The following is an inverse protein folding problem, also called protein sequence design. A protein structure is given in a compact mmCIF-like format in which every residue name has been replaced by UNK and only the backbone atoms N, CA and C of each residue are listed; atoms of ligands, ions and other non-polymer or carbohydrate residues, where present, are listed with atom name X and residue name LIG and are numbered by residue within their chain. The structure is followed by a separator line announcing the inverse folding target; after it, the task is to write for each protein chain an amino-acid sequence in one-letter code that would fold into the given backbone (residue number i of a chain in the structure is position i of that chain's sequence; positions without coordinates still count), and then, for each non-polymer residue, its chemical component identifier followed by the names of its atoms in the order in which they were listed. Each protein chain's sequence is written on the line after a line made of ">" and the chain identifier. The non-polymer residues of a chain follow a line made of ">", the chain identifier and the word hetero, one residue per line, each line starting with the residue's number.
data_IF_466851274965
#
_entry.id   IF_466851274965
#
_cell.length_a   1.000
_cell.length_b   1.000
_cell.length_c   1.000
_cell.angle_alpha   90.00
_cell.angle_beta   90.00
_cell.angle_gamma   90.00
#
_symmetry.space_group_name_H-M   'P 1'
#
loop_
_entity.id
_entity.type
_entity.pdbx_description
1 polymer ?
#
# COMPACT_ATOMS: atom_id res chain seq x y z
N UNK A 1 4.38 -5.89 4.30
CA UNK A 1 3.54 -5.73 3.14
C UNK A 1 2.38 -6.76 2.88
N UNK A 2 3.22 -8.58 2.26
CA UNK A 2 2.67 -9.18 2.00
C UNK A 2 1.84 -9.86 3.48
N UNK A 3 2.38 -9.28 4.41
CA UNK A 3 1.65 -9.55 5.66
C UNK A 3 0.14 -8.79 6.10
N UNK A 4 0.39 -7.21 5.50
CA UNK A 4 -0.86 -6.25 5.96
C UNK A 4 -1.80 -6.42 4.92
N UNK A 5 -1.17 -6.71 3.79
CA UNK A 5 -1.86 -6.57 2.31
C UNK A 5 -1.86 -7.94 1.75
N UNK A 6 -2.38 -8.88 2.41
CA UNK A 6 -1.66 -10.43 1.55
C UNK A 6 -2.93 -10.46 0.04
N UNK A 7 -3.50 -9.39 -0.16
CA UNK A 7 -4.08 -9.26 -2.20
C UNK A 7 -3.32 -8.21 -2.69
N UNK A 8 -2.35 -7.79 -1.93
CA UNK A 8 -1.51 -6.69 -3.33
C UNK A 8 -0.29 -7.79 -3.46
N UNK A 9 -0.31 -8.12 -4.77
CA UNK A 9 0.68 -8.86 -5.05
C UNK A 9 2.46 -8.49 -5.34
N UNK A 10 3.31 -9.21 -5.58
CA UNK A 10 4.83 -8.27 -5.56
C UNK A 10 4.61 -7.28 -6.78
N UNK A 11 3.67 -7.79 -7.96
CA UNK A 11 3.92 -7.05 -8.97
C UNK A 11 3.23 -5.96 -8.94
N UNK A 12 2.32 -5.64 -8.02
CA UNK A 12 1.20 -4.83 -7.81
C UNK A 12 2.21 -3.66 -6.89
N UNK A 13 3.37 -4.07 -6.76
CA UNK A 13 4.49 -2.99 -5.62
C UNK A 13 5.46 -2.56 -6.72
N UNK A 14 5.77 -3.50 -7.36
CA UNK A 14 7.12 -3.11 -8.42
C UNK A 14 6.55 -1.78 -9.47
N UNK A 15 4.96 -2.30 -9.93
CA UNK A 15 4.33 -1.13 -10.52
C UNK A 15 4.25 0.42 -9.51
N UNK A 16 4.11 -0.05 -8.38
CA UNK A 16 3.92 0.90 -7.90
C UNK A 16 5.35 1.54 -7.47
N UNK A 17 6.56 1.06 -7.66
CA UNK A 17 7.76 1.41 -7.74
C UNK A 17 8.60 2.90 -6.74
N UNK A 18 7.37 2.83 -4.98
CA UNK A 18 7.78 3.68 -4.25
C UNK A 18 6.97 5.12 -4.39
N UNK A 19 5.68 4.79 -5.30
CA UNK A 19 4.75 6.10 -5.48
C UNK A 19 3.47 5.49 -4.07
N UNK A 20 3.50 6.29 -2.96
CA UNK A 20 2.81 6.12 -2.01
C UNK A 20 1.31 6.45 -3.26
N UNK A 21 1.27 7.48 -3.37
CA UNK A 21 -0.37 8.02 -4.25
C UNK A 21 -0.94 6.64 -4.86
N UNK A 22 -0.36 5.86 -5.56
CA UNK A 22 -0.59 4.35 -6.61
C UNK A 22 -0.81 3.68 -5.54
N UNK A 23 0.29 3.46 -4.38
CA UNK A 23 -0.63 2.23 -3.62
C UNK A 23 -1.60 2.99 -2.49
N UNK A 24 -2.18 3.58 -2.48
CA UNK A 24 -3.00 5.02 -1.59
C UNK A 24 -4.21 4.30 -2.59
N UNK A 25 -4.62 4.42 -4.04
CA UNK A 25 -5.56 4.25 -4.64
C UNK A 25 -5.25 2.70 -4.76
N UNK A 26 -4.67 1.63 -5.11
CA UNK A 26 -4.80 0.21 -5.34
C UNK A 26 -5.41 0.18 -4.12
N UNK A 27 -4.76 0.56 -2.84
CA UNK A 27 -5.53 -0.07 -1.29
C UNK A 27 -6.98 0.32 -1.32
N UNK A 28 -6.81 1.54 -1.75
CA UNK A 28 -8.66 1.89 -1.75
C UNK A 28 -9.55 0.91 -2.42
N UNK A 29 -9.50 0.43 -3.96
CA UNK A 29 -9.96 -0.43 -4.66
C UNK A 29 -10.25 -1.45 -4.54
N UNK A 30 -9.00 -2.27 -3.59
CA UNK A 30 -8.60 -3.58 -3.39
C UNK A 30 -9.71 -4.15 -1.98
N UNK A 31 -9.40 -3.35 -1.39
CA UNK A 31 -9.75 -3.58 0.28
C UNK A 31 -11.32 -2.45 0.37
N UNK A 32 -11.29 -1.38 -0.48
CA UNK A 32 -12.54 -0.61 0.33
C UNK A 32 -12.19 0.59 0.99
N UNK A 33 -10.64 0.80 1.91
CA UNK A 33 -10.58 1.31 2.84
C UNK A 33 -10.84 2.85 2.73
N UNK A 34 -11.31 3.60 3.71
CA UNK A 34 -11.40 5.36 3.69
C UNK A 34 -10.09 5.82 3.48
N UNK A 35 -10.06 6.69 2.62
CA UNK A 35 -8.70 7.19 2.03
C UNK A 35 -7.84 7.58 3.30
N UNK A 36 -8.09 7.65 4.45
CA UNK A 36 -7.25 8.37 5.84
C UNK A 36 -6.60 6.88 6.19
N UNK A 37 -7.54 5.83 6.39
CA UNK A 37 -6.69 4.49 6.80
C UNK A 37 -5.68 3.63 5.89
N UNK A 38 -6.20 3.96 4.38
CA UNK A 38 -5.52 3.94 3.50
C UNK A 38 -3.88 4.49 3.61
N UNK A 39 -4.08 5.82 3.76
CA UNK A 39 -2.60 6.53 3.80
C UNK A 39 -2.10 6.25 5.14
N UNK A 40 -2.58 5.64 6.46
CA UNK A 40 -1.79 5.46 7.43
C UNK A 40 -1.33 4.29 7.11
N UNK A 41 -2.01 3.03 6.88
CA UNK A 41 -1.31 1.89 6.54
C UNK A 41 -0.13 1.83 5.21
N UNK A 42 -0.34 2.64 4.33
CA UNK A 42 0.66 3.22 3.35
C UNK A 42 1.93 3.88 3.99
N UNK A 43 1.71 4.85 5.17
CA UNK A 43 2.97 5.16 5.90
C UNK A 43 3.72 4.44 6.63
N UNK A 44 2.90 4.23 7.66
CA UNK A 44 3.15 2.69 8.36
C UNK A 44 4.12 1.90 7.95
N UNK A 45 3.70 1.19 6.39
CA UNK A 45 4.96 0.27 5.68
C UNK A 45 5.82 0.97 4.88
N UNK A 46 5.84 2.14 4.71
CA UNK A 46 7.25 3.04 4.00
C UNK A 46 7.68 3.05 5.07
N UNK A 47 7.42 3.26 6.70
CA UNK A 47 8.44 3.69 7.61
C UNK A 47 8.90 2.12 8.17
N UNK A 48 8.11 1.31 7.94
CA UNK A 48 8.41 -0.07 8.26
C UNK A 48 10.22 -0.80 7.09
N UNK A 49 9.54 -0.60 5.83
CA UNK A 49 10.12 -0.56 4.82
C UNK A 49 11.49 -0.11 4.82
N UNK A 50 11.89 1.11 5.80
CA UNK A 50 13.22 1.61 5.68
C UNK A 50 14.60 0.95 5.11
N UNK A 51 14.65 1.64 4.54
CA UNK A 51 16.02 1.23 3.27
C UNK A 51 17.58 2.11 3.74
#
# INVERSE_FOLDING_TARGET
>A
MKEQWGKLTDDDLDQIAGKRDQLEGKIQERYGLAKDRAKSDVDDWYGRQSW
#
